data_IF_240798243790
#
_entry.id   IF_240798243790
#
_cell.length_a   1.000
_cell.length_b   1.000
_cell.length_c   1.000
_cell.angle_alpha   90.00
_cell.angle_beta   90.00
_cell.angle_gamma   90.00
#
_symmetry.space_group_name_H-M   'P 1'
#
loop_
_entity.id
_entity.type
_entity.pdbx_description
1 polymer ?
#
# COMPACT_ATOMS: atom_id res chain seq x y z
N UNK A 1 -5.37 -25.34 3.76
CA UNK A 1 -4.31 -24.79 4.96
C UNK A 1 -4.97 -24.30 5.91
N UNK A 2 -4.56 -24.62 7.82
CA UNK A 2 -5.37 -23.83 8.50
C UNK A 2 -4.53 -22.51 8.14
N UNK A 3 -5.99 -21.73 9.26
CA UNK A 3 -5.88 -19.96 8.75
C UNK A 3 -4.50 -19.16 9.36
N UNK A 4 -3.57 -19.76 10.15
CA UNK A 4 -2.83 -19.51 11.05
C UNK A 4 -1.67 -19.30 9.84
N UNK A 5 -1.62 -20.61 8.97
CA UNK A 5 -0.22 -20.41 8.03
C UNK A 5 -0.61 -19.71 6.82
N UNK A 6 -1.72 -18.93 6.96
CA UNK A 6 -1.88 -18.47 5.64
C UNK A 6 -1.53 -17.03 5.93
N UNK A 7 -1.76 -16.53 7.43
CA UNK A 7 -1.77 -14.77 7.78
C UNK A 7 -0.32 -15.15 8.04
N UNK A 8 0.22 -16.13 8.60
CA UNK A 8 2.46 -16.41 9.17
C UNK A 8 2.92 -16.15 7.15
N UNK A 9 1.90 -16.51 6.08
CA UNK A 9 2.75 -16.39 4.82
C UNK A 9 2.74 -15.02 4.75
N UNK A 10 1.82 -14.69 4.62
CA UNK A 10 1.36 -13.57 4.21
C UNK A 10 2.01 -12.39 4.27
N UNK A 11 1.86 -12.67 5.92
CA UNK A 11 2.62 -11.57 6.78
C UNK A 11 4.52 -11.47 6.15
N UNK A 12 4.98 -12.83 6.05
CA UNK A 12 6.38 -12.76 5.75
C UNK A 12 6.57 -12.57 4.69
N UNK A 13 5.63 -12.79 3.57
CA UNK A 13 6.36 -12.24 2.03
C UNK A 13 5.57 -10.80 2.01
N UNK A 14 4.81 -10.58 2.29
CA UNK A 14 4.54 -8.85 1.97
C UNK A 14 5.62 -7.75 3.14
N UNK A 15 6.21 -8.64 3.82
CA UNK A 15 7.46 -7.51 4.62
C UNK A 15 8.47 -7.95 3.83
N UNK A 16 8.63 -9.09 3.20
CA UNK A 16 10.16 -9.41 2.59
C UNK A 16 9.67 -8.64 0.92
N UNK A 17 8.67 -8.93 0.43
CA UNK A 17 8.56 -8.08 -0.88
C UNK A 17 8.89 -6.49 -0.65
N UNK A 18 7.84 -5.39 0.48
CA UNK A 18 8.62 -4.29 0.83
C UNK A 18 9.99 -4.13 1.38
N UNK A 19 10.10 -4.64 2.24
CA UNK A 19 11.88 -4.86 2.48
C UNK A 19 12.35 -4.83 1.47
N UNK A 20 12.12 -5.71 0.21
CA UNK A 20 13.36 -6.31 -1.17
C UNK A 20 13.15 -5.27 -1.88
N UNK A 21 11.90 -4.31 -2.04
CA UNK A 21 11.42 -3.26 -3.26
C UNK A 21 12.34 -1.85 -2.36
N UNK A 22 12.50 -2.22 -0.77
CA UNK A 22 13.19 -0.79 -0.38
C UNK A 22 14.60 -1.12 -0.33
N UNK A 23 15.17 -2.06 -0.55
CA UNK A 23 16.42 -2.34 -0.65
C UNK A 23 16.69 -1.77 -2.21
N UNK A 24 15.83 -2.60 -3.51
CA UNK A 24 15.87 -2.13 -4.51
C UNK A 24 16.47 -0.11 -4.86
N UNK A 25 15.25 0.41 -4.18
CA UNK A 25 14.93 1.81 -3.86
C UNK A 25 15.97 2.42 -3.16
N UNK A 26 17.28 1.35 -2.69
CA UNK A 26 18.12 2.49 -1.87
C UNK A 26 17.27 2.91 -0.56
N UNK A 27 16.40 2.58 -0.12
CA UNK A 27 15.93 3.03 1.19
C UNK A 27 17.11 2.64 2.68
N UNK A 28 17.14 3.99 3.16
CA UNK A 28 17.74 4.39 4.35
C UNK A 28 17.36 2.76 5.25
N UNK A 29 18.47 2.07 5.86
CA UNK A 29 18.45 0.95 6.27
C UNK A 29 18.38 1.12 7.84
N UNK A 30 17.88 2.25 8.17
CA UNK A 30 17.44 2.79 9.78
C UNK A 30 16.06 2.81 9.61
N UNK A 31 14.89 2.88 7.89
CA UNK A 31 13.89 2.93 7.71
C UNK A 31 13.08 1.43 7.21
N UNK A 32 13.93 0.80 6.93
CA UNK A 32 13.66 -0.59 5.95
C UNK A 32 12.66 -1.59 6.89
N UNK A 33 12.94 -1.65 7.78
CA UNK A 33 12.09 -2.16 8.81
C UNK A 33 10.70 -1.84 8.84
N UNK A 34 10.39 -0.92 9.06
CA UNK A 34 9.21 -0.41 8.76
C UNK A 34 8.45 -0.19 7.96
N UNK A 35 9.52 -0.24 6.72
CA UNK A 35 8.61 -0.16 5.07
C UNK A 35 7.85 -1.33 4.99
N UNK A 36 9.04 -2.51 5.63
CA UNK A 36 8.30 -4.02 5.51
C UNK A 36 7.30 -4.06 6.48
N UNK A 37 6.88 -3.30 7.54
CA UNK A 37 5.93 -3.58 8.53
C UNK A 37 4.64 -2.57 8.04
N UNK A 38 4.78 -1.54 6.78
CA UNK A 38 3.75 -0.65 6.60
C UNK A 38 3.11 -1.84 5.30
N UNK A 39 3.76 -2.49 4.48
CA UNK A 39 3.47 -3.25 3.63
C UNK A 39 3.03 -4.54 3.84
N UNK A 40 3.18 -4.94 5.22
CA UNK A 40 2.60 -6.38 5.46
C UNK A 40 1.36 -5.84 6.33
N UNK A 41 1.30 -4.59 7.32
CA UNK A 41 -0.22 -4.02 7.55
C UNK A 41 -0.84 -3.88 6.21
N UNK A 42 -0.68 -3.35 4.97
CA UNK A 42 -1.49 -2.75 4.03
C UNK A 42 -1.99 -4.23 3.63
N UNK A 43 -1.07 -5.35 3.30
CA UNK A 43 -1.66 -6.75 2.66
C UNK A 43 -2.31 -7.18 3.48
N UNK A 44 -2.13 -7.51 4.98
CA UNK A 44 -3.21 -7.94 6.25
C UNK A 44 -4.46 -7.59 5.73
N UNK A 45 -4.61 -6.10 5.86
CA UNK A 45 -5.69 -5.25 5.64
C UNK A 45 -6.22 -5.78 4.66
N UNK A 46 -6.01 -5.47 3.69
CA UNK A 46 -6.40 -6.25 2.24
C UNK A 46 -7.10 -7.56 2.17
N UNK A 47 -6.02 -8.46 2.60
CA UNK A 47 -6.39 -9.88 2.48
C UNK A 47 -7.46 -10.21 3.84
N UNK A 48 -7.65 -9.61 4.63
CA UNK A 48 -9.14 -9.82 5.24
C UNK A 48 -10.15 -8.89 4.86
N UNK A 49 -10.16 -8.20 4.57
CA UNK A 49 -11.60 -7.79 3.78
C UNK A 49 -11.43 -8.50 2.40
N UNK A 50 -11.13 -9.09 1.95
CA UNK A 50 -11.37 -9.68 0.84
C UNK A 50 -12.28 -11.02 1.28
N UNK A 51 -11.55 -11.89 2.59
CA UNK A 51 -12.13 -12.69 2.99
C UNK A 51 -13.71 -12.53 3.30
N UNK A 52 -13.53 -11.14 3.71
CA UNK A 52 -15.71 -10.97 3.84
C UNK A 52 -16.39 -10.67 2.67
N UNK A 53 -15.51 -10.78 1.02
CA UNK A 53 -16.01 -10.55 0.05
C UNK A 53 -16.43 -8.95 -0.10
N UNK A 54 -16.23 -7.89 -0.04
CA UNK A 54 -16.11 -6.36 0.02
C UNK A 54 -15.47 -6.28 -1.44
N UNK A 55 -14.84 -7.20 -2.38
CA UNK A 55 -14.75 -6.89 -3.75
C UNK A 55 -13.08 -6.29 -3.56
N UNK A 56 -12.49 -6.61 -4.74
CA UNK A 56 -11.04 -6.11 -5.09
C UNK A 56 -11.33 -4.65 -4.89
N UNK A 57 -11.60 -3.67 -5.73
CA UNK A 57 -11.84 -2.43 -5.35
C UNK A 57 -11.94 -1.88 -3.63
N UNK A 58 -12.48 -2.49 -2.79
CA UNK A 58 -12.71 -2.17 -1.59
C UNK A 58 -11.52 -2.59 -0.95
N UNK A 59 -11.07 -3.81 -0.62
CA UNK A 59 -9.87 -4.50 -0.22
C UNK A 59 -8.61 -3.27 -0.45
N UNK A 60 -8.08 -3.04 -2.15
CA UNK A 60 -7.28 -2.56 -2.26
C UNK A 60 -6.79 -1.04 -1.68
N UNK A 61 -8.34 -0.69 -1.88
CA UNK A 61 -8.60 0.78 -0.96
C UNK A 61 -8.22 0.92 0.63
N UNK A 62 -8.88 -0.28 1.21
CA UNK A 62 -8.48 -0.31 2.30
C UNK A 62 -7.27 -0.20 2.59
N UNK A 63 -6.36 -1.32 1.76
CA UNK A 63 -5.04 -1.62 2.26
C UNK A 63 -4.02 -0.48 2.10
N UNK A 64 -4.18 0.26 0.95
CA UNK A 64 -3.82 1.20 0.37
C UNK A 64 -4.01 2.79 1.41
N UNK A 65 -5.03 2.62 1.65
CA UNK A 65 -5.51 3.75 2.79
C UNK A 65 -4.77 3.60 4.07
N UNK A 66 -4.25 1.91 4.79
CA UNK A 66 -3.53 1.56 5.77
C UNK A 66 -2.22 2.56 5.83
N UNK A 67 -1.67 1.35 4.59
CA UNK A 67 -0.35 2.14 3.84
C UNK A 67 -0.28 3.36 3.94
N UNK A 68 -0.81 4.30 3.72
CA UNK A 68 -0.68 5.71 3.05
C UNK A 68 -0.42 6.20 4.69
N UNK A 69 -1.59 6.10 5.78
CA UNK A 69 -1.69 6.26 7.40
C UNK A 69 -0.74 5.70 8.21
N UNK A 70 -0.02 4.56 7.95
CA UNK A 70 1.62 4.08 8.62
C UNK A 70 2.57 4.89 7.94
N UNK A 71 2.62 5.39 6.96
CA UNK A 71 3.69 5.64 6.21
C UNK A 71 3.80 6.91 6.96
N UNK A 72 2.85 8.01 7.16
CA UNK A 72 2.77 9.69 7.81
C UNK A 72 3.07 9.10 9.17
N UNK A 73 2.62 7.76 9.73
CA UNK A 73 3.18 7.98 11.50
C UNK A 73 4.69 7.61 11.02
N UNK A 74 5.40 6.73 10.50
CA UNK A 74 6.14 6.12 10.65
C UNK A 74 7.51 7.72 9.87
N UNK A 75 6.97 8.34 8.88
CA UNK A 75 7.84 10.01 8.62
C UNK A 75 8.17 10.26 9.48
N UNK A 76 7.02 10.92 10.75
CA UNK A 76 7.00 11.09 11.76
C UNK A 76 8.27 10.74 12.72
N UNK A 77 7.92 9.78 12.88
CA UNK A 77 9.03 8.76 14.00
C UNK A 77 10.36 8.44 13.43
N UNK A 78 10.46 8.71 12.42
CA UNK A 78 11.55 8.12 12.15
C UNK A 78 12.76 9.68 11.08
N UNK A 79 11.86 11.01 10.99
CA UNK A 79 12.14 12.20 10.48
C UNK A 79 12.75 11.86 9.08
N UNK A 80 11.78 11.34 8.47
CA UNK A 80 12.09 10.70 6.76
C UNK A 80 11.06 11.70 5.87
N UNK A 81 10.91 11.98 4.67
CA UNK A 81 9.92 12.13 3.56
C UNK A 81 8.99 10.65 3.93
N UNK A 82 7.25 11.11 3.91
CA UNK A 82 6.43 9.68 3.46
C UNK A 82 7.05 8.77 2.61
N UNK A 83 7.13 9.13 1.86
CA UNK A 83 7.57 8.47 0.33
C UNK A 83 8.46 7.07 0.54
N UNK A 84 9.30 7.84 1.86
CA UNK A 84 10.49 6.15 1.74
C UNK A 84 9.81 5.33 2.08
N UNK A 85 8.88 5.21 2.76
CA UNK A 85 7.33 3.91 3.27
C UNK A 85 6.85 4.24 2.87
N UNK A 86 5.56 4.92 2.15
CA UNK A 86 4.78 4.64 1.09
C UNK A 86 5.30 3.81 -0.39
N UNK A 87 6.15 3.96 -0.71
CA UNK A 87 6.66 3.48 -1.78
C UNK A 87 6.68 1.81 -1.71
N UNK A 88 7.60 1.35 -0.57
CA UNK A 88 7.93 0.02 -0.72
C UNK A 88 6.78 -0.75 -0.08
N UNK A 89 5.93 0.32 0.99
CA UNK A 89 4.93 -0.14 1.59
C UNK A 89 3.83 -0.85 0.86
N UNK A 90 3.72 0.11 -0.10
CA UNK A 90 2.33 -0.69 -1.36
C UNK A 90 2.71 -1.37 -2.03
N UNK A 91 3.88 -2.02 -2.61
CA UNK A 91 4.36 -3.07 -3.57
C UNK A 91 3.46 -4.47 -3.20
N UNK A 92 3.32 -4.75 -2.24
CA UNK A 92 2.28 -5.44 -2.03
C UNK A 92 0.85 -5.92 -2.69
N UNK A 93 0.27 -4.72 -2.58
CA UNK A 93 -1.06 -4.33 -3.03
C UNK A 93 -1.22 -4.42 -4.71
N UNK A 94 0.19 -3.98 -5.43
CA UNK A 94 0.21 -3.51 -6.50
C UNK A 94 -0.06 -4.55 -7.66
N UNK A 95 -0.73 -4.88 -8.79
CA UNK A 95 -0.88 -5.80 -9.44
C UNK A 95 -0.19 -6.01 -10.75
N UNK A 96 0.71 -6.05 -10.62
CA UNK A 96 1.91 -6.60 -11.07
C UNK A 96 1.38 -7.67 -11.94
N UNK A 97 1.90 -9.27 -11.48
CA UNK A 97 1.52 -10.49 -12.10
C UNK A 97 0.19 -10.09 -12.71
N UNK A 98 -1.16 -9.56 -12.66
CA UNK A 98 -2.02 -9.66 -13.78
C UNK A 98 -1.65 -8.73 -14.84
N UNK A 99 -0.97 -7.21 -14.34
CA UNK A 99 -0.50 -6.46 -15.87
C UNK A 99 0.32 -6.99 -16.29
N UNK A 100 1.23 -7.86 -16.33
CA UNK A 100 1.90 -8.36 -17.01
C UNK A 100 1.55 -9.66 -18.13
N UNK A 101 0.52 -10.14 -17.48
CA UNK A 101 -0.31 -11.37 -17.80
C UNK A 101 -1.53 -10.61 -19.39
N UNK A 102 -1.85 -9.34 -18.64
CA UNK A 102 -2.52 -8.58 -19.78
C UNK A 102 -1.29 -8.47 -20.77
N UNK A 103 -0.72 -7.75 -20.81
CA UNK A 103 0.09 -7.95 -21.94
C UNK A 103 0.81 -9.24 -22.59
N UNK A 104 1.11 -9.81 -22.09
CA UNK A 104 1.14 -11.16 -22.22
C UNK A 104 0.32 -11.71 -23.41
N UNK A 105 -1.38 -11.92 -22.91
CA UNK A 105 -2.28 -12.30 -24.16
C UNK A 105 -2.55 -11.50 -24.92
N UNK A 106 -2.18 -10.26 -24.92
CA UNK A 106 -2.15 -9.15 -26.04
C UNK A 106 -1.51 -9.64 -27.32
N UNK A 107 -0.13 -10.15 -26.80
CA UNK A 107 0.62 -10.26 -27.49
C UNK A 107 0.47 -11.92 -28.07
N UNK A 108 0.04 -12.38 -27.50
CA UNK A 108 -1.12 -13.89 -28.18
C UNK A 108 -1.43 -14.10 -28.38
N UNK A 109 -2.80 -13.07 -28.60
CA UNK A 109 -3.80 -13.31 -29.50
C UNK A 109 -5.34 -13.40 -28.82
N UNK A 110 -4.89 -13.68 -27.19
CA UNK A 110 -5.87 -13.64 -26.30
C UNK A 110 -6.66 -13.16 -26.44
N UNK A 111 -7.76 -12.38 -27.03
CA UNK A 111 -7.93 -10.49 -26.31
C UNK A 111 -9.13 -10.69 -25.68
N UNK A 112 -10.04 -12.00 -25.09
CA UNK A 112 -10.80 -11.54 -24.08
C UNK A 112 -10.39 -11.95 -23.29
N UNK A 113 -9.27 -12.73 -22.89
CA UNK A 113 -8.72 -12.82 -21.65
C UNK A 113 -7.54 -11.87 -21.30
N UNK A 114 -7.48 -10.81 -22.12
CA UNK A 114 -6.20 -9.52 -21.92
C UNK A 114 -8.01 -8.57 -21.87
N UNK A 115 -8.41 -8.73 -22.37
CA UNK A 115 -9.81 -8.18 -21.44
C UNK A 115 -9.88 -7.71 -20.13
N UNK A 116 -10.17 -9.09 -19.23
CA UNK A 116 -10.24 -9.03 -18.36
C UNK A 116 -9.83 -8.58 -17.28
N UNK A 117 -8.18 -9.16 -17.49
CA UNK A 117 -6.87 -8.70 -16.63
C UNK A 117 -6.89 -7.42 -17.04
N UNK A 118 -7.03 -6.51 -18.00
CA UNK A 118 -6.80 -5.28 -17.82
C UNK A 118 -7.81 -3.94 -17.12
N UNK A 119 -9.01 -4.94 -17.17
CA UNK A 119 -10.30 -4.58 -16.50
C UNK A 119 -9.47 -4.78 -14.74
N UNK A 120 -9.43 -6.03 -14.37
CA UNK A 120 -9.05 -5.64 -13.21
C UNK A 120 -7.53 -5.42 -12.49
N UNK A 121 -6.72 -4.89 -13.46
CA UNK A 121 -5.70 -4.25 -13.45
C UNK A 121 -6.04 -2.82 -13.33
N UNK A 122 -7.04 -2.21 -13.76
CA UNK A 122 -7.90 -0.67 -13.87
C UNK A 122 -8.30 -0.59 -12.20
N UNK A 123 -9.28 -1.59 -12.49
CA UNK A 123 -9.94 -1.47 -10.81
C UNK A 123 -9.10 -1.45 -9.52
N UNK A 124 -8.04 -2.50 -9.34
CA UNK A 124 -7.44 -2.73 -8.32
C UNK A 124 -6.48 -0.99 -8.31
N UNK A 125 -5.83 -0.61 -9.11
CA UNK A 125 -5.25 0.32 -9.46
C UNK A 125 -6.13 1.81 -8.76
N UNK A 126 -7.27 1.78 -9.26
CA UNK A 126 -8.26 2.78 -8.90
C UNK A 126 -8.34 2.80 -7.67
N UNK A 127 -8.76 1.82 -6.87
CA UNK A 127 -8.88 1.25 -5.29
C UNK A 127 -7.72 1.82 -4.81
N UNK A 128 -6.38 1.21 -5.44
CA UNK A 128 -5.36 1.64 -4.33
C UNK A 128 -5.14 3.23 -4.37
N UNK A 129 -5.25 3.88 -5.67
CA UNK A 129 -4.97 5.36 -5.65
C UNK A 129 -6.09 6.34 -4.60
N UNK A 130 -7.17 5.27 -4.80
CA UNK A 130 -8.22 6.00 -3.88
C UNK A 130 -8.03 6.43 -2.56
N UNK A 131 -7.45 5.06 -2.10
CA UNK A 131 -7.22 4.86 -0.85
C UNK A 131 -6.21 5.36 -0.55
N UNK A 132 -4.81 5.86 -1.43
CA UNK A 132 -3.29 6.51 -1.12
C UNK A 132 -4.14 7.81 -0.58
N UNK A 133 -4.71 8.49 -2.02
CA UNK A 133 -5.38 9.80 -1.85
C UNK A 133 -5.80 10.77 -0.76
N UNK A 134 -6.86 9.62 -0.32
CA UNK A 134 -7.37 9.90 0.93
C UNK A 134 -6.59 9.87 2.27
N UNK A 135 -5.62 8.87 1.97
CA UNK A 135 -4.73 8.92 3.71
C UNK A 135 -3.61 10.36 3.18
N UNK A 136 -3.34 10.54 2.34
CA UNK A 136 -2.21 11.57 2.44
C UNK A 136 -2.87 12.80 2.39
N UNK A 137 -4.45 13.09 1.86
CA UNK A 137 -5.07 14.20 2.02
C UNK A 137 -5.29 14.67 3.47
N UNK A 138 -5.91 13.25 4.67
CA UNK A 138 -6.16 13.71 5.93
C UNK A 138 -5.04 13.60 6.62
N UNK A 139 -4.38 13.19 6.41
CA UNK A 139 -2.07 13.64 6.70
C UNK A 139 -2.16 14.90 7.04
N UNK A 140 -2.33 15.67 5.05
CA UNK A 140 -2.17 16.76 5.17
C UNK A 140 -3.02 18.38 6.43
N UNK A 141 -4.31 17.83 6.11
CA UNK A 141 -5.47 18.45 6.57
C UNK A 141 -4.74 17.95 8.86
N UNK A 142 -4.38 17.40 9.25
CA UNK A 142 -4.04 16.92 10.62
C UNK A 142 -2.97 17.72 10.70
N UNK A 143 -1.76 17.98 9.58
CA UNK A 143 -0.86 18.72 9.85
C UNK A 143 -1.24 19.80 10.09
N UNK A 144 -1.83 20.82 9.31
CA UNK A 144 -1.83 21.82 8.95
C UNK A 144 -3.09 22.74 10.63
N UNK A 145 -3.73 21.80 10.61
CA UNK A 145 -4.37 21.90 11.88
C UNK A 145 -3.65 21.57 13.43
N UNK A 146 -2.84 21.06 13.37
CA UNK A 146 -1.87 20.63 14.65
C UNK A 146 -0.52 21.82 14.20
N UNK A 147 0.17 22.01 13.37
CA UNK A 147 0.29 24.08 13.15
C UNK A 147 0.23 24.73 13.48
N UNK A 148 -1.25 25.12 13.25
CA UNK A 148 -1.97 26.30 13.90
C UNK A 148 -2.11 26.33 14.96
N UNK A 149 -2.87 24.99 15.56
CA UNK A 149 -2.56 25.22 17.30
C UNK A 149 -1.47 25.69 17.92
N UNK A 150 -0.47 24.69 17.44
CA UNK A 150 1.31 24.92 18.05
C UNK A 150 1.78 26.70 18.00
N UNK A 151 0.51 27.33 16.70
CA UNK A 151 1.43 28.87 16.91
C UNK A 151 0.70 29.89 17.77
N UNK A 152 -0.69 29.38 17.84
CA UNK A 152 -2.17 29.90 18.62
C UNK A 152 -1.11 29.88 19.91
N UNK A 153 -0.62 28.81 20.28
CA UNK A 153 0.03 28.47 21.75
C UNK A 153 1.40 29.09 22.24
N UNK A 154 1.98 29.39 21.28
CA UNK A 154 3.38 30.33 20.97
C UNK A 154 3.05 32.01 21.32
N UNK A 155 2.01 32.40 21.07
CA UNK A 155 1.52 33.88 21.22
C UNK A 155 0.87 33.91 22.32
N UNK A 156 0.64 33.12 23.45
CA UNK A 156 -0.32 33.16 24.75
C UNK A 156 0.84 33.08 25.53
#
# INVERSE_FOLDING_TARGET
MSLWTEVIINLAFAWLASVGFGLTINVPHRALILCGVSGSAGWIVYWSVNQIGVGRLGANFLGALCVGVLGIIFARIKNYPVIIFNIPGIVPLVPGVPAYQAVRAMVEGQLSNAEDLILRVIIVTVGIAMGFMLAQSIGEIFFKMRRKRKNKRNLV
#
